data_IF_328837195423
#
_entry.id   IF_328837195423
#
_cell.length_a   1.000
_cell.length_b   1.000
_cell.length_c   1.000
_cell.angle_alpha   90.00
_cell.angle_beta   90.00
_cell.angle_gamma   90.00
#
_symmetry.space_group_name_H-M   'P 1'
#
loop_
_entity.id
_entity.type
_entity.pdbx_description
1 polymer ?
#
# COMPACT_ATOMS: atom_id res chain seq x y z
N UNK A 1 -18.90 -42.93 -36.10
CA UNK A 1 -17.56 -43.87 -36.39
C UNK A 1 -17.11 -42.81 -37.73
N UNK A 2 -16.18 -42.38 -37.59
CA UNK A 2 -15.16 -42.42 -38.84
C UNK A 2 -15.36 -41.94 -39.99
N UNK A 3 -14.14 -41.02 -40.80
CA UNK A 3 -12.83 -40.66 -40.75
C UNK A 3 -13.01 -40.06 -42.29
N UNK A 4 -12.10 -38.78 -41.96
CA UNK A 4 -10.36 -38.33 -42.50
C UNK A 4 -10.64 -38.38 -43.88
N UNK A 5 -10.19 -37.13 -44.33
CA UNK A 5 -9.48 -36.11 -45.39
C UNK A 5 -9.74 -36.27 -47.05
N UNK A 6 -9.48 -35.16 -47.27
CA UNK A 6 -8.31 -34.37 -48.01
C UNK A 6 -8.09 -33.02 -48.48
N UNK A 7 -7.12 -31.80 -47.89
CA UNK A 7 -6.62 -30.79 -48.77
C UNK A 7 -5.20 -31.09 -48.54
N UNK A 8 -4.75 -30.61 -50.03
CA UNK A 8 -3.23 -30.65 -50.37
C UNK A 8 -3.28 -28.92 -50.27
N UNK A 9 -1.98 -27.97 -50.74
CA UNK A 9 -0.90 -28.20 -50.92
C UNK A 9 -0.83 -26.97 -51.01
N UNK A 10 1.26 -26.57 -50.51
CA UNK A 10 1.61 -25.54 -51.09
C UNK A 10 1.69 -24.64 -50.27
N UNK A 11 3.19 -23.49 -49.61
CA UNK A 11 4.24 -23.59 -50.30
C UNK A 11 5.16 -23.25 -49.45
N UNK A 12 6.73 -23.45 -50.23
CA UNK A 12 7.95 -23.10 -50.31
C UNK A 12 8.23 -21.56 -50.25
N UNK A 13 9.17 -21.01 -49.19
CA UNK A 13 10.44 -20.53 -49.37
C UNK A 13 11.25 -20.20 -48.67
N UNK A 14 12.63 -20.11 -48.84
CA UNK A 14 13.82 -20.42 -48.29
C UNK A 14 14.89 -18.35 -48.64
N UNK A 15 15.55 -18.27 -48.04
CA UNK A 15 16.66 -17.48 -48.49
C UNK A 15 17.90 -17.32 -47.12
N UNK A 16 18.99 -17.68 -47.23
CA UNK A 16 20.33 -17.76 -46.62
C UNK A 16 20.85 -16.50 -47.02
N UNK A 17 22.28 -16.14 -46.16
CA UNK A 17 23.29 -15.52 -46.26
C UNK A 17 23.86 -14.29 -45.54
N UNK A 18 24.97 -13.98 -44.75
CA UNK A 18 26.51 -14.70 -44.58
C UNK A 18 27.14 -13.20 -44.04
N UNK A 19 28.58 -14.23 -43.73
CA UNK A 19 29.84 -12.39 -43.61
C UNK A 19 30.08 -12.73 -41.96
N UNK A 20 31.77 -13.19 -42.27
CA UNK A 20 32.43 -13.57 -41.22
C UNK A 20 33.63 -12.36 -41.55
N UNK A 21 34.91 -11.75 -40.71
CA UNK A 21 35.84 -11.77 -40.95
C UNK A 21 36.44 -10.58 -40.61
N UNK A 22 37.49 -10.20 -39.17
CA UNK A 22 38.78 -10.83 -39.09
C UNK A 22 39.68 -10.15 -39.36
N UNK A 23 40.45 -10.64 -37.86
CA UNK A 23 41.78 -9.35 -37.79
C UNK A 23 42.47 -8.73 -38.35
N UNK A 24 43.50 -8.09 -37.63
CA UNK A 24 45.01 -9.12 -36.97
C UNK A 24 45.35 -7.66 -35.84
N UNK A 25 46.52 -8.07 -34.45
CA UNK A 25 47.38 -7.64 -33.99
C UNK A 25 48.94 -6.79 -34.35
N UNK A 26 49.33 -6.28 -33.61
CA UNK A 26 50.88 -5.86 -32.80
C UNK A 26 50.45 -4.86 -31.44
N UNK A 27 51.92 -5.32 -30.87
CA UNK A 27 52.28 -4.91 -29.24
C UNK A 27 53.35 -3.56 -29.85
N UNK A 28 54.27 -3.21 -28.24
CA UNK A 28 53.98 -2.65 -27.83
C UNK A 28 54.12 -1.49 -27.41
N UNK A 29 54.35 -0.88 -25.64
CA UNK A 29 54.59 0.78 -25.21
C UNK A 29 56.10 0.91 -25.71
N UNK A 30 55.55 2.19 -25.12
CA UNK A 30 56.72 2.78 -24.21
C UNK A 30 55.78 4.35 -23.55
N UNK A 31 55.77 4.43 -22.32
CA UNK A 31 55.39 5.98 -21.72
C UNK A 31 57.13 6.78 -21.76
N UNK A 32 57.19 7.90 -20.79
CA UNK A 32 56.44 8.72 -20.74
C UNK A 32 56.51 10.02 -21.02
N UNK A 33 55.47 11.28 -20.83
CA UNK A 33 55.92 12.40 -20.39
C UNK A 33 54.61 13.42 -20.15
N UNK A 34 54.88 14.14 -18.87
CA UNK A 34 53.97 14.83 -18.28
C UNK A 34 53.49 16.43 -19.24
N UNK A 35 52.44 16.89 -19.09
CA UNK A 35 52.03 17.86 -19.13
C UNK A 35 50.95 18.54 -17.97
N UNK A 36 50.89 18.87 -17.10
CA UNK A 36 49.84 19.56 -16.61
C UNK A 36 48.59 20.36 -17.28
N UNK A 37 48.14 20.18 -17.28
CA UNK A 37 46.84 21.13 -17.65
C UNK A 37 45.34 21.45 -16.19
N UNK A 38 44.97 22.39 -15.90
CA UNK A 38 44.35 22.69 -14.85
C UNK A 38 42.77 22.22 -15.08
N UNK A 39 42.43 20.98 -14.40
CA UNK A 39 40.69 20.42 -14.31
C UNK A 39 39.96 21.70 -13.80
N UNK A 40 39.39 22.10 -14.87
CA UNK A 40 38.11 22.79 -14.81
C UNK A 40 36.96 21.73 -14.07
N UNK A 41 36.72 22.06 -12.67
CA UNK A 41 35.53 21.38 -12.01
C UNK A 41 34.53 21.37 -12.60
N UNK A 42 33.40 20.66 -13.12
CA UNK A 42 31.84 20.61 -12.70
C UNK A 42 30.97 21.78 -11.49
N UNK A 43 30.77 22.67 -11.91
CA UNK A 43 29.99 23.06 -10.35
C UNK A 43 29.43 22.57 -9.96
N UNK A 44 29.23 22.15 -8.48
CA UNK A 44 28.29 21.68 -7.42
C UNK A 44 26.70 22.65 -7.49
N UNK A 45 26.07 21.76 -7.11
CA UNK A 45 24.67 22.40 -7.01
C UNK A 45 24.76 23.13 -6.18
N UNK A 46 25.00 24.22 -5.73
CA UNK A 46 24.80 24.91 -4.40
C UNK A 46 23.41 24.85 -4.19
N UNK A 47 22.74 24.74 -2.90
CA UNK A 47 21.63 25.45 -1.91
C UNK A 47 20.61 24.97 -2.02
N UNK A 48 20.37 23.40 -2.40
CA UNK A 48 18.86 22.82 -1.48
C UNK A 48 19.48 22.76 0.04
N UNK A 49 18.99 23.73 0.90
CA UNK A 49 18.74 23.47 2.52
C UNK A 49 18.17 21.94 2.58
N UNK A 50 19.35 21.35 2.78
CA UNK A 50 19.33 19.87 3.63
C UNK A 50 18.46 19.96 4.85
N UNK A 51 16.97 20.66 4.88
CA UNK A 51 15.90 20.13 6.18
C UNK A 51 16.39 18.90 6.88
N UNK A 52 16.82 18.62 8.04
CA UNK A 52 17.31 17.71 8.57
C UNK A 52 16.26 16.85 8.46
N UNK A 53 16.39 15.69 7.98
CA UNK A 53 15.27 14.43 8.35
C UNK A 53 14.86 14.29 9.44
N UNK A 54 13.89 14.30 10.05
CA UNK A 54 13.61 14.21 11.60
C UNK A 54 13.89 13.05 11.87
N UNK A 55 15.52 13.02 12.60
CA UNK A 55 16.38 11.79 12.81
C UNK A 55 15.48 11.59 14.04
N UNK A 56 14.45 10.44 14.27
CA UNK A 56 13.90 10.32 15.61
C UNK A 56 12.62 9.14 15.14
N UNK A 57 12.02 9.11 14.23
CA UNK A 57 10.20 7.83 14.36
C UNK A 57 11.22 6.88 13.57
N UNK A 58 12.43 6.28 15.09
CA UNK A 58 12.08 4.55 14.69
C UNK A 58 10.69 3.53 14.96
N UNK A 59 10.29 2.86 13.91
CA UNK A 59 9.76 1.90 14.01
C UNK A 59 7.81 2.58 14.05
N UNK A 60 7.76 1.22 12.98
CA UNK A 60 6.29 1.46 12.97
C UNK A 60 5.08 1.11 13.35
N UNK A 61 5.19 2.21 15.09
CA UNK A 61 4.42 2.11 15.82
C UNK A 61 3.52 3.19 16.17
N UNK A 62 3.55 4.26 15.04
CA UNK A 62 2.34 5.40 15.24
C UNK A 62 1.55 4.93 14.35
N UNK A 63 1.36 4.29 13.00
CA UNK A 63 0.39 3.88 12.55
C UNK A 63 -0.30 2.79 13.05
N UNK A 64 -0.49 2.28 14.29
CA UNK A 64 -1.01 1.37 15.49
C UNK A 64 -1.69 1.99 16.66
N UNK A 65 -1.40 3.47 16.50
CA UNK A 65 -1.60 3.90 18.21
C UNK A 65 -3.28 3.42 18.30
N UNK A 66 -3.71 2.99 19.33
CA UNK A 66 -4.64 2.31 19.56
C UNK A 66 -5.25 3.57 20.50
N UNK A 67 -4.57 4.84 20.85
CA UNK A 67 -5.30 5.29 21.57
C UNK A 67 -6.29 6.58 20.94
N UNK A 68 -6.10 6.66 19.85
CA UNK A 68 -7.09 8.00 18.88
C UNK A 68 -7.98 6.90 18.42
N UNK A 69 -9.11 6.93 19.27
CA UNK A 69 -10.81 6.29 18.98
C UNK A 69 -10.57 5.66 17.18
N UNK A 70 -10.56 4.15 17.62
CA UNK A 70 -12.05 3.66 16.47
C UNK A 70 -11.63 3.03 15.36
N UNK A 71 -10.77 3.87 14.73
CA UNK A 71 -10.39 2.75 13.03
C UNK A 71 -10.01 1.88 12.83
N UNK A 72 -9.08 1.07 13.70
CA UNK A 72 -8.62 -0.28 13.70
C UNK A 72 -9.63 -1.46 13.77
N UNK A 73 -11.10 -0.69 13.90
CA UNK A 73 -12.11 -1.89 14.17
C UNK A 73 -12.60 -2.75 13.09
N UNK A 74 -13.29 -3.91 12.88
CA UNK A 74 -13.79 -4.58 12.10
C UNK A 74 -14.41 -3.62 10.95
N UNK A 75 -14.67 -4.10 9.78
CA UNK A 75 -15.38 -3.06 9.14
C UNK A 75 -16.76 -3.28 9.26
N UNK A 76 -17.12 -2.00 9.44
CA UNK A 76 -19.12 -1.87 9.68
C UNK A 76 -19.59 -2.91 9.11
N UNK A 77 -19.99 -3.76 10.34
CA UNK A 77 -21.38 -4.63 10.09
C UNK A 77 -22.56 -3.94 8.62
N UNK A 78 -22.27 -2.87 8.56
CA UNK A 78 -23.40 -1.49 7.95
C UNK A 78 -23.91 -1.77 6.43
N UNK A 79 -23.26 -2.80 5.71
CA UNK A 79 -23.37 -3.50 4.06
C UNK A 79 -24.39 -4.23 4.88
N UNK A 80 -24.98 -4.74 5.63
CA UNK A 80 -26.00 -5.95 5.67
C UNK A 80 -27.65 -5.29 5.59
N UNK A 81 -28.01 -5.01 4.90
CA UNK A 81 -29.25 -5.31 4.29
C UNK A 81 -30.06 -6.47 4.92
N UNK A 82 -30.92 -6.10 6.20
CA UNK A 82 -31.40 -6.72 6.79
C UNK A 82 -32.52 -8.27 5.75
N UNK A 83 -32.01 -9.27 5.66
CA UNK A 83 -32.98 -10.41 4.58
C UNK A 83 -31.67 -11.26 3.87
N UNK A 84 -30.37 -11.33 3.83
CA UNK A 84 -29.37 -11.50 3.04
C UNK A 84 -29.08 -12.76 3.58
N UNK A 85 -28.21 -12.71 5.47
CA UNK A 85 -27.78 -13.95 6.13
C UNK A 85 -28.76 -14.78 6.24
N UNK A 86 -28.55 -16.11 6.74
CA UNK A 86 -29.34 -17.25 7.68
C UNK A 86 -29.11 -16.24 8.63
N UNK A 87 -30.24 -16.77 9.82
CA UNK A 87 -29.71 -16.62 11.25
C UNK A 87 -28.95 -16.81 11.43
N UNK A 88 -27.97 -18.28 11.73
CA UNK A 88 -27.02 -19.12 11.40
C UNK A 88 -25.62 -18.10 11.34
N UNK A 89 -25.57 -18.13 9.82
CA UNK A 89 -24.67 -17.25 9.44
C UNK A 89 -24.43 -15.31 9.99
N UNK A 90 -25.79 -14.90 10.20
CA UNK A 90 -25.47 -13.82 10.97
C UNK A 90 -24.92 -13.59 12.15
N UNK A 91 -25.25 -15.04 12.92
CA UNK A 91 -24.84 -15.03 13.86
C UNK A 91 -23.10 -15.74 14.30
N UNK A 92 -22.88 -16.14 13.11
CA UNK A 92 -21.44 -16.51 12.53
C UNK A 92 -20.76 -15.34 12.42
N UNK A 93 -21.22 -14.47 11.71
CA UNK A 93 -20.09 -13.53 11.42
C UNK A 93 -20.34 -12.55 12.28
N UNK A 94 -21.16 -11.72 13.10
CA UNK A 94 -20.95 -11.10 14.59
C UNK A 94 -20.31 -11.87 15.66
N UNK A 95 -20.34 -13.16 15.55
CA UNK A 95 -19.15 -14.19 16.12
C UNK A 95 -17.71 -13.73 15.90
N UNK A 96 -17.48 -13.97 14.58
CA UNK A 96 -15.98 -13.34 13.64
C UNK A 96 -15.77 -11.72 14.21
N UNK A 97 -16.64 -10.78 14.11
CA UNK A 97 -16.26 -9.60 14.69
C UNK A 97 -15.79 -9.46 16.28
N UNK A 98 -17.06 -9.83 17.18
CA UNK A 98 -15.94 -9.99 18.27
C UNK A 98 -14.83 -11.05 18.46
N UNK A 99 -14.25 -11.69 17.12
CA UNK A 99 -13.27 -12.25 17.59
C UNK A 99 -12.02 -11.58 16.92
N UNK A 100 -12.62 -10.64 16.47
CA UNK A 100 -11.53 -9.58 15.86
C UNK A 100 -10.90 -8.48 17.00
N UNK A 101 -12.47 -7.99 17.38
CA UNK A 101 -12.30 -6.98 18.75
C UNK A 101 -11.30 -7.67 19.93
N UNK A 102 -11.70 -9.17 20.28
CA UNK A 102 -11.15 -9.38 20.61
C UNK A 102 -9.01 -9.99 20.68
N UNK A 103 -8.99 -9.83 19.20
CA UNK A 103 -7.56 -9.81 18.94
C UNK A 103 -7.41 -11.33 18.53
N UNK A 104 -8.07 -12.20 18.40
CA UNK A 104 -8.35 -13.70 18.05
C UNK A 104 -8.61 -13.67 16.53
N UNK A 105 -7.30 -13.28 15.34
CA UNK A 105 -7.23 -13.21 14.37
C UNK A 105 -7.65 -14.74 13.69
N UNK A 106 -7.00 -15.90 14.39
CA UNK A 106 -7.41 -17.12 13.62
C UNK A 106 -8.90 -17.30 13.92
N UNK A 107 -9.45 -17.23 14.63
CA UNK A 107 -10.98 -17.49 14.68
C UNK A 107 -11.68 -17.18 13.79
N UNK A 108 -11.45 -15.32 14.25
CA UNK A 108 -12.30 -14.52 12.88
C UNK A 108 -11.55 -14.93 11.49
N UNK A 109 -10.38 -15.13 11.05
CA UNK A 109 -10.24 -15.51 9.44
C UNK A 109 -11.40 -16.86 9.36
N UNK A 110 -11.09 -17.34 9.92
CA UNK A 110 -12.11 -19.38 9.72
C UNK A 110 -13.27 -19.10 9.23
N UNK A 111 -13.59 -17.60 10.67
CA UNK A 111 -15.52 -17.37 10.34
C UNK A 111 -15.78 -16.70 9.47
N UNK A 112 -14.42 -15.78 8.83
CA UNK A 112 -14.77 -14.80 7.24
C UNK A 112 -14.40 -15.76 6.29
N UNK A 113 -13.63 -16.32 6.44
CA UNK A 113 -13.52 -17.32 5.43
C UNK A 113 -14.34 -18.26 4.92
N UNK A 114 -14.96 -19.24 5.77
CA UNK A 114 -16.21 -19.64 5.54
C UNK A 114 -17.52 -18.75 5.02
N UNK A 115 -17.77 -17.36 5.44
CA UNK A 115 -18.38 -16.78 5.01
C UNK A 115 -18.18 -16.43 3.88
N UNK A 116 -16.93 -16.13 3.30
CA UNK A 116 -16.99 -15.55 1.44
C UNK A 116 -17.31 -16.71 0.67
N UNK A 117 -16.67 -17.95 1.21
CA UNK A 117 -17.01 -18.98 0.27
C UNK A 117 -18.82 -18.85 -0.07
N UNK A 118 -19.40 -18.96 0.71
CA UNK A 118 -20.87 -18.84 0.76
C UNK A 118 -21.46 -17.39 0.05
N UNK A 119 -21.09 -16.33 0.82
CA UNK A 119 -21.60 -15.03 0.13
C UNK A 119 -20.14 -14.09 -0.52
N UNK A 120 -19.67 -14.81 -1.89
CA UNK A 120 -18.71 -14.29 -2.21
C UNK A 120 -18.50 -12.57 -3.06
N UNK A 121 -20.00 -12.29 -2.97
CA UNK A 121 -20.29 -10.55 -3.32
C UNK A 121 -20.51 -9.91 -2.61
N UNK A 122 -20.56 -10.35 -1.10
CA UNK A 122 -20.13 -9.17 0.01
C UNK A 122 -19.25 -8.51 0.42
N UNK A 123 -19.44 -7.48 -0.02
CA UNK A 123 -17.91 -6.72 0.61
C UNK A 123 -17.66 -6.85 2.24
N UNK A 124 -18.43 -6.92 3.06
CA UNK A 124 -17.90 -6.34 4.55
C UNK A 124 -17.32 -8.14 4.42
N UNK A 125 -18.02 -9.41 4.22
CA UNK A 125 -17.04 -10.30 4.38
C UNK A 125 -16.14 -10.33 4.03
N UNK A 126 -15.48 -9.93 3.11
CA UNK A 126 -14.04 -9.93 2.37
C UNK A 126 -13.11 -8.58 3.29
N UNK A 127 -13.45 -7.82 3.79
CA UNK A 127 -13.33 -6.53 4.34
C UNK A 127 -12.47 -7.10 5.54
N UNK A 128 -13.40 -7.76 6.44
CA UNK A 128 -13.58 -8.35 7.48
C UNK A 128 -12.60 -9.76 7.48
N UNK A 129 -12.73 -10.50 6.79
CA UNK A 129 -11.54 -11.21 6.28
C UNK A 129 -9.79 -10.94 6.09
N UNK A 130 -9.86 -9.64 5.44
CA UNK A 130 -8.79 -8.90 5.07
C UNK A 130 -8.32 -7.97 6.49
N UNK A 131 -9.28 -7.70 7.53
CA UNK A 131 -8.66 -7.74 8.89
C UNK A 131 -8.22 -8.39 9.71
N UNK A 132 -8.93 -9.88 9.97
CA UNK A 132 -8.20 -11.11 10.72
C UNK A 132 -7.26 -11.34 9.90
N UNK A 133 -7.12 -11.30 8.67
CA UNK A 133 -5.29 -11.63 7.85
C UNK A 133 -4.27 -10.69 8.58
N UNK A 134 -4.50 -9.18 8.05
CA UNK A 134 -3.83 -8.50 8.99
C UNK A 134 -3.64 -8.84 10.22
N UNK A 135 -4.42 -8.47 10.95
CA UNK A 135 -4.23 -8.75 12.34
C UNK A 135 -3.20 -9.90 12.51
N UNK A 136 -3.45 -11.35 11.82
CA UNK A 136 -2.51 -12.11 11.67
C UNK A 136 -1.53 -12.37 11.21
N UNK A 137 -0.86 -10.82 10.63
CA UNK A 137 0.50 -10.87 10.08
C UNK A 137 0.48 -11.44 8.70
N UNK A 138 -0.49 -11.60 8.07
CA UNK A 138 -0.56 -11.88 6.04
C UNK A 138 -1.14 -10.83 5.74
N UNK A 139 -0.15 -9.81 5.56
CA UNK A 139 0.10 -9.01 4.57
C UNK A 139 -0.40 -9.25 2.96
N UNK A 140 -0.28 -10.06 2.64
CA UNK A 140 -0.38 -10.61 1.21
C UNK A 140 -1.76 -11.03 1.07
N UNK A 141 -2.33 -11.98 1.91
CA UNK A 141 -3.84 -12.25 1.81
C UNK A 141 -4.74 -11.22 2.30
N UNK A 142 -4.39 -10.22 3.33
CA UNK A 142 -5.14 -9.27 3.82
C UNK A 142 -5.29 -8.32 2.04
N UNK A 143 -4.02 -7.82 1.95
CA UNK A 143 -4.20 -7.17 0.28
C UNK A 143 -5.41 -7.72 -0.68
N UNK A 144 -5.34 -9.18 -1.16
CA UNK A 144 -6.25 -10.02 -1.52
C UNK A 144 -7.38 -9.44 -1.14
N UNK A 145 -7.55 -9.57 -0.10
CA UNK A 145 -9.27 -9.35 0.55
C UNK A 145 -9.52 -8.33 0.59
N UNK A 146 -8.86 -7.32 0.99
CA UNK A 146 -9.36 -5.86 0.54
C UNK A 146 -9.64 -5.34 -0.54
N UNK A 147 -8.79 -5.83 -1.33
CA UNK A 147 -8.91 -5.07 -3.05
C UNK A 147 -10.44 -6.28 -3.48
N UNK A 148 -10.72 -7.88 -3.06
CA UNK A 148 -11.80 -8.05 -3.18
C UNK A 148 -13.00 -7.08 -2.62
N UNK A 149 -12.89 -6.61 -1.70
CA UNK A 149 -13.69 -5.91 -0.96
C UNK A 149 -14.04 -4.53 -1.65
N UNK A 150 -12.94 -3.75 -2.16
CA UNK A 150 -13.04 -2.38 -3.03
C UNK A 150 -13.97 -3.08 -4.16
N UNK A 151 -13.72 -3.64 -4.78
CA UNK A 151 -14.01 -4.27 -6.15
C UNK A 151 -15.50 -4.42 -6.21
N UNK A 152 -15.98 -4.77 -4.91
CA UNK A 152 -17.03 -5.32 -4.48
C UNK A 152 -18.04 -3.79 -4.39
N UNK A 153 -17.58 -2.73 -3.25
CA UNK A 153 -18.17 -1.74 -2.53
C UNK A 153 -16.39 -0.94 -2.41
N UNK A 154 -16.84 0.01 -3.58
CA UNK A 154 -15.83 1.27 -3.26
C UNK A 154 -15.89 2.60 -2.40
N UNK A 155 -16.83 2.34 -2.18
CA UNK A 155 -17.52 3.66 -0.91
C UNK A 155 -16.54 2.81 0.26
N UNK A 156 -16.12 1.91 0.89
CA UNK A 156 -15.68 1.61 2.01
C UNK A 156 -13.99 2.12 2.23
N UNK A 157 -14.40 3.35 3.22
CA UNK A 157 -13.06 3.96 3.54
C UNK A 157 -12.12 3.76 4.80
N UNK A 158 -12.81 2.67 5.21
CA UNK A 158 -12.42 2.40 6.32
C UNK A 158 -10.93 0.86 5.74
N UNK A 159 -11.54 0.17 3.88
CA UNK A 159 -10.76 -0.52 3.47
C UNK A 159 -9.67 0.08 3.05
N UNK A 160 -9.90 1.05 2.23
CA UNK A 160 -8.75 2.14 1.67
C UNK A 160 -7.38 2.65 2.60
N UNK A 161 -8.20 2.59 3.71
CA UNK A 161 -7.17 3.23 5.08
C UNK A 161 -5.98 2.08 5.19
N UNK A 162 -7.08 0.58 5.46
CA UNK A 162 -5.96 -0.56 5.60
C UNK A 162 -5.28 -0.81 4.42
N UNK A 163 -5.84 -1.14 3.04
CA UNK A 163 -4.60 -0.97 1.86
C UNK A 163 -3.80 0.10 1.85
N UNK A 164 -4.01 1.50 2.12
CA UNK A 164 -3.37 2.85 2.62
C UNK A 164 -1.71 1.71 3.61
N UNK A 165 -2.27 1.27 4.66
CA UNK A 165 -1.33 0.84 5.57
C UNK A 165 -0.54 -0.13 5.19
N UNK A 166 -1.19 -1.19 4.33
CA UNK A 166 -0.46 -2.31 3.55
C UNK A 166 0.49 -2.15 2.47
N UNK A 167 0.22 -1.14 2.01
CA UNK A 167 0.81 -0.08 0.55
C UNK A 167 2.15 0.33 1.53
N UNK A 168 2.25 0.86 2.08
CA UNK A 168 2.85 1.93 3.04
C UNK A 168 4.28 0.86 3.83
N UNK A 169 3.55 -0.21 4.16
CA UNK A 169 4.40 -1.25 4.54
C UNK A 169 5.16 -1.97 3.96
N UNK A 170 5.31 -1.79 2.86
CA UNK A 170 5.93 -2.43 1.73
C UNK A 170 6.53 -1.20 0.90
N UNK A 171 6.51 -0.49 1.31
CA UNK A 171 7.25 0.95 0.78
C UNK A 171 6.61 1.57 -0.71
N UNK A 172 5.33 1.03 -0.91
CA UNK A 172 4.94 1.72 -2.03
C UNK A 172 4.13 3.04 -1.77
N UNK A 173 5.27 3.86 -1.42
CA UNK A 173 4.37 5.33 -1.74
C UNK A 173 3.04 5.68 -2.06
N UNK A 174 3.49 5.92 -3.44
CA UNK A 174 2.37 6.12 -4.18
C UNK A 174 0.94 5.41 -4.33
N UNK A 175 0.87 4.56 -4.53
CA UNK A 175 0.13 3.24 -3.98
C UNK A 175 -0.67 3.53 -2.33
N UNK A 176 0.17 3.53 -1.69
CA UNK A 176 -0.44 3.82 0.21
C UNK A 176 -1.35 5.30 -0.22
N UNK A 177 -0.24 6.50 -0.60
CA UNK A 177 -1.27 7.87 -1.14
C UNK A 177 -2.28 7.46 -1.47
N UNK A 178 -2.49 7.23 -2.69
CA UNK A 178 -3.95 6.88 -3.37
C UNK A 178 -4.87 6.08 -2.40
N UNK A 179 -4.14 5.01 -1.88
CA UNK A 179 -5.77 4.32 -0.87
C UNK A 179 -5.90 5.53 0.10
N UNK A 180 -4.93 6.13 0.98
CA UNK A 180 -5.45 7.28 1.87
C UNK A 180 -5.99 8.22 1.25
N UNK A 181 -5.94 8.87 0.10
CA UNK A 181 -6.95 9.99 -0.43
C UNK A 181 -8.12 9.19 -0.73
N UNK A 182 -8.67 7.91 -1.46
CA UNK A 182 -9.55 7.09 -1.78
C UNK A 182 -10.53 6.95 -0.31
N UNK A 183 -9.59 6.86 1.00
CA UNK A 183 -10.60 7.15 2.40
C UNK A 183 -10.76 8.02 2.60
N UNK A 184 -9.96 9.41 2.44
CA UNK A 184 -10.70 10.83 2.68
C UNK A 184 -12.06 10.78 2.18
N UNK A 185 -11.61 10.75 0.43
CA UNK A 185 -12.67 10.99 -0.34
C UNK A 185 -13.91 10.10 -0.01
N UNK A 186 -14.11 9.32 0.56
CA UNK A 186 -15.28 8.58 1.46
C UNK A 186 -15.93 8.80 2.36
N UNK A 187 -14.80 9.03 3.00
CA UNK A 187 -14.97 9.53 4.68
C UNK A 187 -13.69 11.12 5.02
N UNK A 188 -14.10 12.18 5.15
CA UNK A 188 -13.07 13.00 4.91
C UNK A 188 -12.80 12.72 6.81
N UNK A 189 -13.34 12.35 7.61
CA UNK A 189 -13.40 12.63 8.96
C UNK A 189 -12.56 11.97 9.83
N UNK A 190 -12.28 10.68 9.00
CA UNK A 190 -11.01 10.03 9.19
C UNK A 190 -9.92 10.34 9.97
N UNK A 191 -9.97 10.65 11.70
CA UNK A 191 -8.40 11.31 11.75
C UNK A 191 -7.13 10.27 11.31
N UNK A 192 -7.29 9.45 11.86
CA UNK A 192 -6.13 8.67 11.54
C UNK A 192 -5.68 8.21 9.93
N UNK A 193 -6.15 8.21 9.14
CA UNK A 193 -6.21 8.73 8.04
C UNK A 193 -4.83 10.02 7.48
N UNK A 194 -5.60 10.77 7.84
CA UNK A 194 -5.10 11.99 7.90
C UNK A 194 -3.59 11.78 8.73
N UNK A 195 -3.41 11.10 9.62
CA UNK A 195 -2.22 11.17 10.88
C UNK A 195 -1.32 10.03 9.37
N UNK A 196 -1.65 8.84 9.05
CA UNK A 196 -1.19 7.83 8.43
C UNK A 196 -0.48 8.93 7.12
N UNK A 197 -1.33 9.30 6.47
CA UNK A 197 -0.94 10.64 5.09
C UNK A 197 0.04 11.57 5.64
N UNK A 198 -0.07 11.86 6.80
CA UNK A 198 0.67 12.96 6.78
C UNK A 198 2.45 12.58 6.96
N UNK A 199 2.45 11.18 7.85
CA UNK A 199 3.47 10.63 7.75
C UNK A 199 3.91 10.11 6.81
N UNK A 200 3.22 9.46 6.03
CA UNK A 200 3.80 9.07 4.44
C UNK A 200 4.07 10.07 3.48
N UNK A 201 3.31 11.49 3.69
CA UNK A 201 4.15 12.38 2.94
C UNK A 201 5.54 12.99 3.86
N UNK A 202 5.45 13.11 4.70
CA UNK A 202 7.23 13.53 4.97
C UNK A 202 7.80 12.67 4.98
N UNK A 203 7.74 11.28 5.70
CA UNK A 203 8.92 10.33 5.41
C UNK A 203 8.89 9.76 4.21
N UNK A 204 8.16 9.20 3.28
CA UNK A 204 8.58 8.88 2.23
C UNK A 204 8.74 9.49 1.19
N UNK A 205 7.68 10.47 1.00
CA UNK A 205 7.41 11.41 -0.21
C UNK A 205 8.27 12.67 -0.32
N UNK A 206 8.91 12.98 0.68
CA UNK A 206 9.74 14.17 0.94
C UNK A 206 8.61 15.28 1.07
N UNK A 207 7.23 15.62 1.34
CA UNK A 207 6.62 16.55 1.20
C UNK A 207 6.15 17.40 2.66
N UNK A 208 6.72 17.92 3.48
CA UNK A 208 6.32 18.25 4.70
C UNK A 208 5.49 19.48 5.14
N UNK A 209 4.91 20.13 3.34
CA UNK A 209 4.05 21.19 3.75
C UNK A 209 2.80 20.43 3.73
N UNK A 210 2.68 19.34 2.66
CA UNK A 210 1.55 18.15 2.84
C UNK A 210 1.34 17.94 4.26
N UNK A 211 2.30 17.29 4.96
CA UNK A 211 2.69 16.60 6.20
C UNK A 211 2.00 17.19 7.29
N UNK A 212 2.43 18.64 6.99
CA UNK A 212 1.56 19.44 7.98
C UNK A 212 0.25 19.75 8.31
N UNK A 213 -0.10 19.81 7.00
CA UNK A 213 -1.65 19.45 7.03
C UNK A 213 -2.08 18.70 7.08
N UNK A 214 -1.88 17.35 6.70
CA UNK A 214 -2.66 16.42 7.52
C UNK A 214 -2.32 16.46 9.04
N UNK A 215 -1.53 16.65 9.42
CA UNK A 215 -1.64 16.52 11.12
C UNK A 215 -2.14 17.66 11.57
N UNK A 216 -2.24 18.97 11.04
CA UNK A 216 -3.35 19.37 11.54
C UNK A 216 -4.80 19.20 11.92
N UNK A 217 -5.17 18.51 10.34
CA UNK A 217 -6.35 18.03 9.89
C UNK A 217 -6.76 16.85 11.50
N UNK A 218 -5.46 15.93 11.46
CA UNK A 218 -5.92 14.96 12.65
C UNK A 218 -5.58 15.62 13.65
N UNK A 219 -5.36 16.57 14.35
CA UNK A 219 -5.71 17.21 15.72
C UNK A 219 -7.27 17.75 15.58
N UNK A 220 -7.39 18.50 14.57
CA UNK A 220 -8.61 19.14 14.61
C UNK A 220 -10.05 18.25 14.39
N UNK A 221 -9.67 17.04 14.00
CA UNK A 221 -10.76 16.08 13.94
C UNK A 221 -10.72 15.21 15.34
N UNK A 222 -9.61 15.11 16.32
CA UNK A 222 -9.30 14.52 17.28
C UNK A 222 -9.73 14.49 18.39
N UNK A 223 -10.34 13.76 19.48
CA UNK A 223 -10.90 14.58 20.45
C UNK A 223 -9.81 15.06 21.68
N UNK A 224 -8.63 14.38 21.59
CA UNK A 224 -7.48 14.82 22.14
C UNK A 224 -6.28 15.20 21.61
N UNK A 225 -5.63 16.13 22.43
CA UNK A 225 -4.01 16.53 22.16
C UNK A 225 -3.30 16.04 21.98
N UNK A 226 -2.64 15.17 20.51
CA UNK A 226 -1.67 14.36 20.89
C UNK A 226 -0.29 15.21 20.42
N UNK A 227 0.49 14.80 22.17
CA UNK A 227 1.43 15.99 22.16
C UNK A 227 2.61 15.73 21.03
N UNK A 228 2.90 14.32 20.64
CA UNK A 228 3.92 13.93 19.46
C UNK A 228 3.58 14.11 18.32
N UNK A 229 2.24 14.75 17.94
CA UNK A 229 1.53 15.01 16.35
C UNK A 229 1.86 16.84 16.74
N UNK A 230 1.79 17.69 17.59
CA UNK A 230 2.19 18.49 17.56
C UNK A 230 3.31 18.64 17.64
N UNK A 231 4.20 18.28 18.38
CA UNK A 231 5.29 18.69 18.34
C UNK A 231 6.23 18.31 17.03
N UNK A 232 5.57 17.46 16.12
CA UNK A 232 5.73 17.47 14.84
C UNK A 232 5.36 18.47 13.68
N UNK A 233 3.88 19.00 14.16
CA UNK A 233 3.62 20.31 13.42
C UNK A 233 4.17 21.26 13.89
N UNK A 234 4.75 21.68 15.08
CA UNK A 234 5.78 22.76 15.86
C UNK A 234 7.00 22.35 14.92
N UNK A 235 7.78 21.17 14.45
CA UNK A 235 8.83 21.12 14.11
C UNK A 235 8.79 21.61 12.42
N UNK A 236 7.35 21.23 11.95
CA UNK A 236 7.44 21.77 10.27
C UNK A 236 6.82 22.61 10.06
N UNK A 237 6.50 23.91 11.17
CA UNK A 237 6.19 24.80 11.16
C UNK A 237 7.17 26.13 10.95
N UNK A 238 8.52 26.11 11.17
CA UNK A 238 9.73 26.51 11.52
C UNK A 238 10.71 26.42 10.20
#
# INVERSE_FOLDING_TARGET
MNSIRHHLAGCLAAALLAGCGGSTATKPTPAPQTVSDPQVAPAEPTGASEIPRAAGVKDADVATRSDAGGEAGPAPAEDVPAGQLTEADRARFLEGVDALDAGNFVRAETLFAALSERYPTRASVWANLGTARMGGGEDNAALSAYQRAVGLDAALAAVHGRLGILHARRGEADKARQAYEAALEADPRRALVHLNLGILFERDLGQPRQALTHYREFMDLSSTNDPQVQAWIDQLSQ
#
